data_IF_295451305275
#
_entry.id   IF_295451305275
#
_cell.length_a   1.000
_cell.length_b   1.000
_cell.length_c   1.000
_cell.angle_alpha   90.00
_cell.angle_beta   90.00
_cell.angle_gamma   90.00
#
_symmetry.space_group_name_H-M   'P 1'
#
loop_
_entity.id
_entity.type
_entity.pdbx_description
1 polymer ?
#
# COMPACT_ATOMS: atom_id res chain seq x y z
N UNK A 1 2.86 -22.93 0.73
CA UNK A 1 3.99 -21.99 0.03
C UNK A 1 3.63 -20.42 0.37
N UNK A 2 4.62 -19.83 0.31
CA UNK A 2 4.98 -18.17 -0.01
C UNK A 2 4.64 -17.71 -1.14
N UNK A 3 3.22 -17.35 -1.14
CA UNK A 3 3.39 -16.23 -2.40
C UNK A 3 4.33 -15.13 -2.68
N UNK A 4 4.65 -14.68 -3.97
CA UNK A 4 5.59 -13.48 -3.50
C UNK A 4 4.92 -12.21 -3.60
N UNK A 5 5.56 -11.01 -2.83
CA UNK A 5 4.47 -9.95 -2.75
C UNK A 5 4.19 -9.59 -4.17
N UNK A 6 2.97 -9.00 -4.32
CA UNK A 6 2.60 -8.72 -5.84
C UNK A 6 2.57 -7.12 -5.65
N UNK A 7 2.39 -6.46 -4.71
CA UNK A 7 2.45 -4.93 -4.08
C UNK A 7 4.20 -5.03 -3.10
N UNK A 8 4.62 -3.92 -4.34
CA UNK A 8 5.98 -3.69 -3.64
C UNK A 8 6.22 -2.09 -3.31
N UNK A 9 6.95 -1.48 -2.69
CA UNK A 9 7.29 -0.60 -1.76
C UNK A 9 7.49 0.67 -2.87
N UNK A 10 7.85 -0.03 -4.19
CA UNK A 10 8.11 1.33 -5.09
C UNK A 10 7.24 1.50 -6.26
N UNK A 11 6.56 0.65 -5.79
CA UNK A 11 4.66 1.32 -6.52
C UNK A 11 4.03 2.62 -6.17
N UNK A 12 3.48 3.18 -7.65
CA UNK A 12 2.76 4.18 -7.00
C UNK A 12 1.25 4.10 -6.53
N UNK A 13 1.02 4.61 -5.67
CA UNK A 13 -0.09 4.31 -4.29
C UNK A 13 -1.47 4.37 -5.35
N UNK A 14 -1.44 5.35 -6.29
CA UNK A 14 -2.51 5.45 -7.27
C UNK A 14 -2.58 4.12 -7.89
N UNK A 15 -1.53 4.02 -8.52
CA UNK A 15 -1.60 2.36 -9.44
C UNK A 15 -1.90 1.60 -8.94
N UNK A 16 -1.35 1.06 -7.29
CA UNK A 16 -1.47 0.33 -7.02
C UNK A 16 -3.47 0.10 -6.68
N UNK A 17 -3.82 0.92 -6.06
CA UNK A 17 -5.14 1.43 -5.89
C UNK A 17 -6.45 1.48 -7.54
N UNK A 18 -5.90 1.49 -8.46
CA UNK A 18 -6.17 1.81 -9.40
C UNK A 18 -6.21 0.14 -10.17
N UNK A 19 -5.25 -0.51 -9.46
CA UNK A 19 -5.02 -1.87 -9.97
C UNK A 19 -6.60 -2.72 -9.21
N UNK A 20 -5.73 -2.48 -7.86
CA UNK A 20 -6.32 -3.71 -6.28
C UNK A 20 -7.30 -2.46 -6.01
N UNK A 21 -8.27 -1.99 -6.72
CA UNK A 21 -9.40 -1.38 -5.52
C UNK A 21 -9.49 -1.40 -4.22
N UNK A 22 -9.27 -3.02 -3.65
CA UNK A 22 -9.46 -3.09 -2.26
C UNK A 22 -8.51 -2.65 -1.48
N UNK A 23 -7.25 -2.33 -1.73
CA UNK A 23 -5.91 -1.39 -0.82
C UNK A 23 -6.78 -0.20 -0.52
N UNK A 24 -7.53 0.60 -1.02
CA UNK A 24 -7.57 1.32 -0.28
C UNK A 24 -8.01 1.30 1.35
N UNK A 25 -8.69 0.48 1.35
CA UNK A 25 -9.02 0.00 2.84
C UNK A 25 -7.83 -0.47 3.83
N UNK A 26 -6.96 -1.01 3.27
CA UNK A 26 -6.04 -1.35 3.66
C UNK A 26 -4.90 0.51 4.12
N UNK A 27 -4.68 1.24 3.13
CA UNK A 27 -4.11 2.49 3.14
C UNK A 27 -4.70 3.59 4.12
N UNK A 28 -6.70 3.42 3.99
CA UNK A 28 -7.01 4.03 5.18
C UNK A 28 -6.83 3.14 6.57
N UNK A 29 -6.93 2.20 6.72
CA UNK A 29 -6.40 1.66 8.30
C UNK A 29 -5.35 2.16 8.59
N UNK A 30 -4.12 2.10 7.67
CA UNK A 30 -2.75 2.89 8.62
C UNK A 30 -2.72 3.69 8.30
N UNK A 31 -3.52 5.02 7.79
CA UNK A 31 -3.71 6.03 7.91
C UNK A 31 -3.40 6.97 6.99
N UNK A 32 -2.87 6.26 5.85
CA UNK A 32 -2.00 7.07 4.41
C UNK A 32 -2.74 6.80 3.73
N UNK A 33 -2.41 8.66 3.48
CA UNK A 33 -3.10 9.72 2.79
C UNK A 33 -2.81 9.04 1.71
N UNK A 34 -3.93 8.67 0.86
CA UNK A 34 -3.95 8.05 -0.30
C UNK A 34 -4.50 9.11 -1.55
N UNK A 35 -5.41 10.25 -0.85
CA UNK A 35 -6.04 11.06 -1.43
C UNK A 35 -4.82 12.27 -2.33
N UNK A 36 -4.05 12.75 -0.96
CA UNK A 36 -3.17 13.65 -1.38
C UNK A 36 -1.97 13.20 -1.87
N UNK A 37 -1.78 11.69 -1.17
CA UNK A 37 -0.03 11.48 -1.37
C UNK A 37 0.23 10.23 -2.63
N UNK A 38 -1.01 9.79 -3.15
CA UNK A 38 -1.37 8.88 -4.25
C UNK A 38 -0.40 8.69 -5.28
N UNK A 39 0.08 10.26 -5.50
CA UNK A 39 1.21 10.52 -6.55
C UNK A 39 2.85 9.86 -6.29
N UNK A 40 3.31 9.53 -4.81
CA UNK A 40 4.06 9.12 -4.25
C UNK A 40 4.23 7.83 -4.60
N UNK A 41 5.18 6.86 -4.22
CA UNK A 41 5.48 5.28 -4.05
C UNK A 41 4.89 5.66 -2.67
N UNK A 42 4.50 4.21 -2.06
CA UNK A 42 3.94 3.76 -1.15
C UNK A 42 5.22 3.76 0.36
N UNK A 43 6.48 3.64 -0.44
CA UNK A 43 7.57 3.64 1.04
C UNK A 43 7.57 5.47 1.60
N UNK A 44 7.58 5.99 0.34
CA UNK A 44 7.85 7.27 0.59
C UNK A 44 6.74 8.01 1.32
N UNK A 45 5.36 7.69 1.12
CA UNK A 45 4.09 7.89 1.61
C UNK A 45 4.44 7.73 2.82
N UNK A 46 4.71 6.52 3.26
CA UNK A 46 4.40 6.20 4.43
C UNK A 46 5.12 5.97 5.21
N UNK A 47 6.66 6.60 4.91
CA UNK A 47 7.63 7.09 6.12
C UNK A 47 7.28 8.80 6.09
N UNK A 48 6.34 9.40 4.85
CA UNK A 48 6.51 10.77 5.62
C UNK A 48 5.13 10.60 6.24
N UNK A 49 3.86 9.90 6.86
CA UNK A 49 2.93 9.56 7.60
C UNK A 49 3.48 8.77 8.68
N UNK A 50 4.68 8.22 9.34
CA UNK A 50 5.22 7.61 10.28
C UNK A 50 4.52 6.65 10.27
N UNK A 51 4.12 5.40 8.76
CA UNK A 51 3.61 4.17 8.81
C UNK A 51 4.82 2.94 8.44
N UNK A 52 4.88 1.83 9.21
CA UNK A 52 6.02 0.96 8.60
C UNK A 52 5.48 0.20 7.25
N UNK A 53 6.87 1.04 6.71
CA UNK A 53 6.37 0.38 5.12
C UNK A 53 6.08 -1.36 5.09
N UNK A 54 6.80 -1.89 5.74
CA UNK A 54 6.91 -3.80 5.58
C UNK A 54 5.64 -3.99 6.14
N UNK A 55 5.12 -3.40 7.47
CA UNK A 55 3.89 -3.96 8.17
C UNK A 55 2.66 -3.64 7.10
N UNK A 56 2.82 -2.43 6.03
CA UNK A 56 1.79 -2.03 5.35
C UNK A 56 2.06 -3.06 3.92
N UNK A 57 2.99 -3.29 3.72
CA UNK A 57 3.31 -4.28 2.37
C UNK A 57 2.62 -5.48 2.91
N UNK A 58 2.69 -5.73 3.80
CA UNK A 58 2.34 -7.23 4.03
C UNK A 58 0.91 -7.41 4.52
N UNK A 59 -0.04 -6.09 5.04
CA UNK A 59 -1.47 -6.21 4.92
C UNK A 59 -1.85 -6.07 3.39
N UNK A 60 -1.34 -5.06 2.48
CA UNK A 60 -1.73 -4.93 1.52
C UNK A 60 -1.86 -6.16 0.48
N UNK A 61 -0.78 -7.38 0.13
CA UNK A 61 -0.15 -8.52 0.03
C UNK A 61 -1.24 -9.18 0.53
N UNK A 62 -1.60 -9.05 1.51
CA UNK A 62 -2.91 -10.18 2.60
C UNK A 62 -4.11 -9.94 2.18
N UNK A 63 -4.39 -8.92 1.91
CA UNK A 63 -5.65 -8.04 1.31
C UNK A 63 -5.84 -8.57 -0.27
N UNK A 64 -4.86 -8.99 -0.79
CA UNK A 64 -5.16 -9.76 -2.37
C UNK A 64 -5.32 -11.10 -2.16
N UNK A 65 -5.07 -11.66 -1.08
CA UNK A 65 -5.25 -13.19 -0.60
C UNK A 65 -6.72 -13.37 -0.52
N UNK A 66 -7.15 -12.67 -0.10
CA UNK A 66 -8.64 -12.74 0.32
C UNK A 66 -10.30 -12.42 -1.04
#
# INVERSE_FOLDING_TARGET
>A
MKKPFIITKDMIINDVIKKYPKTVRIFNKFKVDACCGGGNSIEKTATVDGVNVDELLKALNDSLDN
#
